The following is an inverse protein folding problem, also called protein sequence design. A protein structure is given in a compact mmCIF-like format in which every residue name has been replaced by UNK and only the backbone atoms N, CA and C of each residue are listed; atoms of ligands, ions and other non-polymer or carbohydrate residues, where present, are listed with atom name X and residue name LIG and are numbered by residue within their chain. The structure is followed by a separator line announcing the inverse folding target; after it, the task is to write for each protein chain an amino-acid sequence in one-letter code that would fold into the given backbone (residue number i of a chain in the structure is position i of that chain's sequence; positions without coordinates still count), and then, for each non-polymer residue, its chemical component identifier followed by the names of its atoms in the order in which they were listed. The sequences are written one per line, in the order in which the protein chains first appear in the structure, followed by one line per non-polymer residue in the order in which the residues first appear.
data_IF_978144184878
#
_entry.id   IF_978144184878
#
_cell.length_a   1.000
_cell.length_b   1.000
_cell.length_c   1.000
_cell.angle_alpha   90.00
_cell.angle_beta   90.00
_cell.angle_gamma   90.00
#
_symmetry.space_group_name_H-M   'P 1'
#
loop_
_entity.id
_entity.type
_entity.pdbx_description
1 polymer ?
#
# COMPACT_ATOMS: atom_id res chain seq x y z
N UNK A 1 -8.82 23.91 -5.81
CA UNK A 1 -8.46 22.42 -6.72
C UNK A 1 -8.68 21.59 -5.65
N UNK A 2 -9.37 19.97 -5.92
CA UNK A 2 -9.71 18.74 -4.73
C UNK A 2 -8.24 18.47 -4.79
N UNK A 3 -8.01 18.10 -3.48
CA UNK A 3 -6.61 17.73 -3.13
C UNK A 3 -6.66 15.95 -3.42
N UNK A 4 -5.73 15.90 -4.36
CA UNK A 4 -5.33 14.42 -4.93
C UNK A 4 -5.08 13.41 -3.88
N UNK A 5 -6.16 12.52 -3.63
CA UNK A 5 -6.06 11.51 -3.23
C UNK A 5 -5.74 10.26 -4.00
N UNK A 6 -5.25 9.41 -3.29
CA UNK A 6 -4.79 7.69 -3.69
C UNK A 6 -6.20 7.28 -4.18
N UNK A 7 -5.90 6.38 -5.37
CA UNK A 7 -6.92 5.45 -6.04
C UNK A 7 -7.20 4.37 -4.92
N UNK A 8 -8.98 4.66 -4.74
CA UNK A 8 -9.56 3.71 -3.86
C UNK A 8 -9.16 2.15 -4.21
N UNK A 9 -9.74 1.45 -3.43
CA UNK A 9 -9.67 -0.18 -3.07
C UNK A 9 -10.95 -0.32 -3.52
N UNK A 10 -11.03 -1.55 -3.68
CA UNK A 10 -10.10 -2.90 -3.73
C UNK A 10 -8.94 -2.78 -5.20
N UNK A 11 -7.92 -3.21 -5.19
CA UNK A 11 -7.04 -3.43 -6.66
C UNK A 11 -6.67 -4.71 -6.82
N UNK A 12 -6.61 -5.18 -8.03
CA UNK A 12 -6.12 -6.72 -8.26
C UNK A 12 -4.72 -6.86 -8.74
N UNK A 13 -4.52 -8.22 -8.81
CA UNK A 13 -2.97 -8.33 -9.27
C UNK A 13 -3.56 -9.20 -10.86
N UNK A 14 -2.99 -8.25 -11.88
CA UNK A 14 -3.06 -9.31 -13.11
C UNK A 14 -2.06 -9.64 -13.45
N UNK A 15 -1.56 -10.41 -13.52
CA UNK A 15 -0.77 -11.22 -14.38
C UNK A 15 -0.63 -11.23 -15.96
N UNK A 16 0.79 -10.50 -16.33
CA UNK A 16 1.15 -10.10 -17.64
C UNK A 16 2.10 -11.14 -17.96
N UNK A 17 1.94 -10.71 -19.50
CA UNK A 17 3.24 -11.73 -20.37
C UNK A 17 5.05 -11.36 -19.65
N UNK A 18 5.25 -12.71 -19.71
CA UNK A 18 7.06 -12.62 -18.77
C UNK A 18 7.26 -12.11 -16.95
N UNK A 19 7.94 -10.95 -17.57
CA UNK A 19 8.15 -10.51 -16.19
C UNK A 19 7.80 -9.73 -15.53
N UNK A 20 6.43 -9.38 -16.21
CA UNK A 20 5.34 -8.03 -16.08
C UNK A 20 4.28 -8.95 -14.92
N UNK A 21 3.78 -7.94 -14.25
CA UNK A 21 2.59 -8.26 -13.60
C UNK A 21 2.18 -6.70 -13.49
N UNK A 22 1.10 -6.32 -13.65
CA UNK A 22 -0.06 -5.08 -13.19
C UNK A 22 -1.07 -4.96 -11.41
N UNK A 23 -0.92 -3.63 -11.42
CA UNK A 23 -2.30 -4.00 -10.19
C UNK A 23 -3.34 -2.83 -11.13
N UNK A 24 -4.05 -2.84 -10.81
CA UNK A 24 -5.36 -2.47 -11.32
C UNK A 24 -6.28 -2.00 -10.61
N UNK A 25 -7.08 -0.68 -10.25
CA UNK A 25 -8.09 -0.62 -9.65
C UNK A 25 -9.39 -1.79 -10.16
N UNK A 26 -10.28 -1.25 -9.46
CA UNK A 26 -11.50 -2.24 -9.60
C UNK A 26 -12.15 -2.04 -10.94
N UNK A 27 -12.41 -0.53 -11.54
CA UNK A 27 -12.75 -0.11 -12.26
C UNK A 27 -11.72 -0.96 -13.79
N UNK A 28 -10.69 -0.88 -13.59
CA UNK A 28 -9.70 -1.52 -14.41
C UNK A 28 -8.57 -0.83 -14.83
N UNK A 29 -8.82 0.58 -14.48
CA UNK A 29 -7.47 1.67 -14.28
C UNK A 29 -6.25 1.09 -14.16
N UNK A 30 -4.86 1.26 -14.70
CA UNK A 30 -4.12 0.39 -14.37
C UNK A 30 -3.32 1.23 -12.82
N UNK A 31 -3.25 1.09 -11.88
CA UNK A 31 -2.36 1.42 -10.61
C UNK A 31 -0.99 1.73 -10.33
N UNK A 32 -1.01 0.47 -11.10
CA UNK A 32 1.10 0.01 -11.25
C UNK A 32 1.28 -0.48 -12.10
N UNK A 33 2.95 -0.64 -12.43
CA UNK A 33 3.07 -1.95 -13.67
C UNK A 33 4.56 -2.07 -12.95
N UNK A 34 4.47 -3.99 -12.15
CA UNK A 34 5.91 -4.12 -11.60
C UNK A 34 6.20 -5.03 -12.67
N UNK A 35 7.84 -4.24 -13.22
CA UNK A 35 8.49 -4.52 -14.07
C UNK A 35 9.81 -5.02 -13.34
N UNK A 36 10.43 -6.66 -13.40
CA UNK A 36 11.87 -6.97 -13.09
C UNK A 36 12.50 -7.49 -14.12
N UNK A 37 13.74 -6.99 -14.83
CA UNK A 37 14.36 -7.54 -15.62
C UNK A 37 15.90 -7.93 -15.22
N UNK A 38 16.47 -9.19 -13.89
CA UNK A 38 17.70 -9.53 -13.83
C UNK A 38 18.21 -9.61 -15.39
N UNK A 39 19.29 -9.18 -15.37
CA UNK A 39 20.42 -9.93 -16.57
C UNK A 39 20.19 -11.46 -16.69
N UNK A 40 20.13 -11.89 -16.15
CA UNK A 40 19.61 -13.52 -16.33
C UNK A 40 18.93 -13.74 -16.60
N UNK A 41 17.17 -13.13 -16.76
CA UNK A 41 16.24 -13.68 -17.33
C UNK A 41 15.36 -14.47 -15.95
N UNK A 42 15.25 -13.92 -15.06
CA UNK A 42 14.80 -14.83 -13.87
C UNK A 42 13.20 -13.05 -13.05
N UNK A 43 12.35 -13.46 -13.69
CA UNK A 43 11.24 -12.73 -12.78
C UNK A 43 10.86 -13.48 -11.67
N UNK A 44 11.50 -12.82 -10.47
CA UNK A 44 11.32 -13.45 -9.15
C UNK A 44 10.26 -12.09 -8.70
N UNK A 45 10.73 -11.47 -8.25
CA UNK A 45 10.16 -10.04 -7.23
C UNK A 45 8.70 -9.26 -7.83
N UNK A 46 8.56 -9.10 -9.44
CA UNK A 46 7.45 -8.62 -10.15
C UNK A 46 6.30 -8.54 -9.59
N UNK A 47 5.79 -10.31 -9.50
CA UNK A 47 4.76 -10.62 -9.22
C UNK A 47 4.34 -10.52 -7.52
N UNK A 48 5.35 -10.54 -6.52
CA UNK A 48 5.98 -10.32 -5.36
C UNK A 48 4.84 -8.88 -4.83
N UNK A 49 6.02 -7.80 -5.50
CA UNK A 49 5.72 -6.27 -5.53
C UNK A 49 4.28 -6.36 -5.98
N UNK A 50 3.66 -6.76 -7.09
CA UNK A 50 2.22 -6.37 -6.93
C UNK A 50 1.42 -6.57 -6.23
N UNK A 51 1.17 -8.31 -5.93
CA UNK A 51 0.85 -8.73 -4.56
C UNK A 51 0.77 -7.64 -3.22
N UNK A 52 2.12 -7.18 -2.99
CA UNK A 52 2.28 -6.06 -2.01
C UNK A 52 1.67 -4.85 -2.26
N UNK A 53 1.48 -4.22 -3.20
CA UNK A 53 1.13 -2.77 -3.58
C UNK A 53 -0.69 -3.33 -3.92
N UNK A 54 -1.09 -4.01 -4.59
CA UNK A 54 -2.75 -4.86 -4.58
C UNK A 54 -3.21 -4.67 -3.26
N UNK A 55 -2.34 -5.04 -1.89
CA UNK A 55 -2.75 -5.19 -0.50
C UNK A 55 -2.48 -3.66 -0.15
N UNK A 56 -2.45 -2.69 -0.64
CA UNK A 56 -2.04 -1.50 -0.07
C UNK A 56 -3.17 -1.23 0.79
N UNK A 57 -4.25 -0.66 -0.07
CA UNK A 57 -5.87 -0.74 0.68
C UNK A 57 -5.95 -1.24 1.82
N UNK A 58 -6.07 -2.39 2.08
CA UNK A 58 -5.94 -3.05 2.90
C UNK A 58 -5.17 -2.83 4.36
N UNK A 59 -4.06 -3.43 3.93
CA UNK A 59 -3.23 -3.11 4.95
C UNK A 59 -3.04 -1.54 5.54
N UNK A 60 -3.47 -0.56 5.11
CA UNK A 60 -3.80 1.25 5.11
C UNK A 60 -4.98 1.21 6.49
N UNK A 61 -6.08 0.64 5.61
CA UNK A 61 -7.12 0.38 7.08
C UNK A 61 -7.14 -0.22 8.06
N UNK A 62 -6.17 -1.53 8.04
CA UNK A 62 -5.89 -2.63 9.10
C UNK A 62 -4.83 -1.48 10.02
N UNK A 63 -4.37 -0.62 9.30
CA UNK A 63 -3.39 0.15 10.35
C UNK A 63 -4.21 1.09 11.00
N UNK A 64 -5.01 1.36 10.68
CA UNK A 64 -5.45 2.66 10.50
C UNK A 64 -6.62 2.18 11.77
N UNK A 65 -7.31 0.71 11.74
CA UNK A 65 -8.26 0.21 13.14
C UNK A 65 -7.46 0.15 14.19
N UNK A 66 -5.88 -0.20 13.72
CA UNK A 66 -4.72 -0.64 15.22
C UNK A 66 -4.47 0.70 15.62
N UNK A 67 -4.76 1.78 14.94
CA UNK A 67 -4.30 3.10 15.95
C UNK A 67 -5.01 3.66 16.38
N UNK A 68 -6.31 3.37 15.73
CA UNK A 68 -7.50 3.76 16.60
C UNK A 68 -7.79 3.49 17.90
N UNK A 69 -7.39 1.97 17.97
CA UNK A 69 -7.85 1.20 18.79
C UNK A 69 -7.15 1.52 20.24
N UNK A 70 -5.49 1.48 19.58
CA UNK A 70 -4.64 2.49 20.74
C UNK A 70 -4.65 3.62 21.17
N UNK A 71 -5.47 4.29 20.57
CA UNK A 71 -5.59 5.73 20.65
C UNK A 71 -6.76 5.55 21.47
N UNK A 72 -8.32 4.90 21.49
CA UNK A 72 -9.23 5.17 22.43
C UNK A 72 -8.98 4.81 23.67
N UNK A 73 -8.17 4.66 24.03
CA UNK A 73 -7.79 4.45 25.87
C UNK A 73 -7.26 5.71 26.19
N UNK A 74 -7.85 6.44 26.87
CA UNK A 74 -7.50 7.96 27.21
C UNK A 74 -5.95 8.07 28.19
N UNK A 75 -5.15 7.19 28.09
CA UNK A 75 -4.20 7.06 29.06
C UNK A 75 -3.18 6.71 28.35
N UNK A 76 -3.27 5.84 27.18
CA UNK A 76 -1.96 5.68 26.61
C UNK A 76 -1.58 6.39 25.02
N UNK A 77 -1.18 6.98 24.92
CA UNK A 77 -0.34 7.28 23.88
C UNK A 77 0.99 6.40 23.80
N UNK A 78 0.68 5.38 22.76
CA UNK A 78 1.64 4.64 22.46
C UNK A 78 3.46 4.93 22.48
N UNK A 79 4.07 5.20 23.38
CA UNK A 79 4.94 5.67 23.67
C UNK A 79 6.25 4.26 22.52
N UNK A 80 5.76 3.41 22.08
CA UNK A 80 6.12 2.55 21.74
C UNK A 80 6.68 3.20 20.35
N UNK A 81 7.91 3.29 19.58
CA UNK A 81 8.46 3.72 18.48
C UNK A 81 7.77 2.94 17.28
N UNK A 82 7.33 1.50 17.17
CA UNK A 82 6.61 0.94 16.23
C UNK A 82 5.01 1.81 15.94
N UNK A 83 4.04 2.67 16.82
CA UNK A 83 3.39 3.10 16.74
C UNK A 83 3.32 4.43 16.11
N UNK A 84 4.34 5.29 16.91
CA UNK A 84 5.13 6.50 16.01
C UNK A 84 5.30 6.41 13.99
N UNK A 85 6.07 4.78 14.19
CA UNK A 85 6.18 4.67 12.75
C UNK A 85 5.12 4.54 11.63
N UNK A 86 4.05 3.49 12.68
CA UNK A 86 2.77 3.62 11.98
C UNK A 86 2.19 4.45 11.38
N UNK A 87 1.62 5.65 12.70
CA UNK A 87 1.26 6.79 12.37
C UNK A 87 1.60 7.30 11.09
N UNK A 88 3.26 7.64 11.48
CA UNK A 88 3.65 8.52 10.26
C UNK A 88 3.61 7.74 9.17
N UNK A 89 3.67 6.92 9.14
CA UNK A 89 3.10 5.82 7.20
C UNK A 89 1.58 5.72 6.75
N UNK A 90 0.56 6.16 7.80
CA UNK A 90 -0.47 6.31 7.22
C UNK A 90 -0.32 7.87 7.16
N UNK A 91 0.03 9.06 7.66
CA UNK A 91 -0.08 9.78 6.99
C UNK A 91 0.84 10.24 6.15
N UNK A 92 1.83 9.59 5.58
CA UNK A 92 2.24 9.57 4.50
C UNK A 92 1.31 8.97 3.33
N UNK A 93 0.93 7.95 3.73
CA UNK A 93 -0.02 7.60 2.67
C UNK A 93 -1.31 8.40 2.04
N UNK A 94 -2.01 8.87 3.10
CA UNK A 94 -2.70 10.16 3.14
C UNK A 94 -2.30 11.00 2.36
N UNK A 95 -1.11 11.74 2.32
CA UNK A 95 -0.64 12.79 1.88
C UNK A 95 -0.91 13.85 2.74
N UNK A 96 -0.65 13.56 4.04
CA UNK A 96 -0.75 14.36 5.12
C UNK A 96 0.88 14.94 6.10
N UNK A 97 2.02 14.32 5.49
CA UNK A 97 3.10 14.63 5.47
C UNK A 97 3.56 15.87 4.53
N UNK A 98 4.21 16.71 5.38
CA UNK A 98 5.16 17.88 4.78
C UNK A 98 6.60 17.12 4.89
#
# INVERSE_FOLDING_TARGET
MTKATHTPGPWRVDSGMGSLSYVRAKSGELVASCTWMHSDGKPIEAQANARLIAAAPDLLDALEAMWDSACTNASSTPSKAAFIKAHAAINKAKGLAA
#
